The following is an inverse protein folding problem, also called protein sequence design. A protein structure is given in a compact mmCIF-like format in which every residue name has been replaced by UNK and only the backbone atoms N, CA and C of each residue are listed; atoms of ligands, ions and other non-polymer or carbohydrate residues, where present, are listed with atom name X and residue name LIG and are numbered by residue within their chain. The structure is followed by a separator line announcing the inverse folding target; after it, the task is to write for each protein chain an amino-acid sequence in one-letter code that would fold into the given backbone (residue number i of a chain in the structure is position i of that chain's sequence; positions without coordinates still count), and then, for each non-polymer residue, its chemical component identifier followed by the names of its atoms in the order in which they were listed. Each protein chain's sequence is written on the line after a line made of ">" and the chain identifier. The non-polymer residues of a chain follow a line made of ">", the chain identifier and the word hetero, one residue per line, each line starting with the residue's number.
data_IF_981814948056
#
_entry.id   IF_981814948056
#
_cell.length_a   1.000
_cell.length_b   1.000
_cell.length_c   1.000
_cell.angle_alpha   90.00
_cell.angle_beta   90.00
_cell.angle_gamma   90.00
#
_symmetry.space_group_name_H-M   'P 1'
#
loop_
_entity.id
_entity.type
_entity.pdbx_description
1 polymer ?
#
# COMPACT_ATOMS: atom_id res chain seq x y z
N UNK A 1 38.34 19.94 -9.35
CA UNK A 1 37.64 19.11 -8.60
C UNK A 1 36.70 18.65 -9.30
N UNK A 2 36.65 17.05 -9.98
CA UNK A 2 35.73 17.04 -10.92
C UNK A 2 34.52 16.39 -10.14
N UNK A 3 33.45 16.80 -10.45
CA UNK A 3 32.09 16.00 -9.53
C UNK A 3 32.14 14.57 -9.66
N UNK A 4 32.29 13.93 -8.35
CA UNK A 4 32.26 12.63 -8.16
C UNK A 4 30.24 12.19 -8.93
N UNK A 5 30.83 11.58 -10.48
CA UNK A 5 29.43 11.41 -10.53
C UNK A 5 28.68 10.05 -9.88
N UNK A 6 27.56 10.81 -9.56
CA UNK A 6 26.70 9.85 -8.88
C UNK A 6 25.50 9.27 -9.68
N UNK A 7 26.20 7.80 -9.82
CA UNK A 7 25.25 6.90 -10.30
C UNK A 7 23.93 6.16 -9.22
N UNK A 8 23.49 5.65 -10.24
CA UNK A 8 21.94 4.62 -9.52
C UNK A 8 21.28 5.22 -8.45
N UNK A 9 19.97 5.18 -8.46
CA UNK A 9 19.30 4.90 -7.62
C UNK A 9 19.91 5.03 -5.90
N UNK A 10 19.88 6.10 -5.09
CA UNK A 10 20.56 5.87 -3.55
C UNK A 10 20.06 4.86 -2.86
N UNK A 11 20.96 4.16 -2.59
CA UNK A 11 20.26 2.97 -1.29
C UNK A 11 20.31 3.18 -0.46
N UNK A 12 19.12 3.50 -0.11
CA UNK A 12 18.70 4.10 1.39
C UNK A 12 18.23 2.19 1.92
N UNK A 13 19.03 1.85 2.93
CA UNK A 13 18.58 0.34 3.66
C UNK A 13 17.53 0.50 4.31
N UNK A 14 17.80 1.41 5.19
CA UNK A 14 17.23 1.59 6.40
C UNK A 14 15.80 1.41 6.64
N UNK A 15 15.41 1.69 5.07
CA UNK A 15 13.99 1.83 4.82
C UNK A 15 13.95 0.02 4.70
N UNK A 16 14.48 -0.71 4.08
CA UNK A 16 14.11 -2.68 4.02
C UNK A 16 14.43 -2.76 5.28
N UNK A 17 15.09 -2.58 6.38
CA UNK A 17 15.53 -3.28 7.76
C UNK A 17 14.16 -2.68 8.08
N UNK A 18 13.48 -1.37 8.04
CA UNK A 18 12.32 -1.05 8.82
C UNK A 18 11.04 -2.13 7.77
N UNK A 19 11.17 -2.79 6.95
CA UNK A 19 9.92 -3.26 5.81
C UNK A 19 10.56 -4.65 6.87
N UNK A 20 11.64 -5.02 7.16
CA UNK A 20 12.20 -6.12 7.08
C UNK A 20 11.45 -6.75 8.63
N UNK A 21 11.94 -5.86 9.81
CA UNK A 21 11.16 -5.84 10.85
C UNK A 21 10.01 -5.88 11.51
N UNK A 22 9.07 -4.85 10.34
CA UNK A 22 7.63 -4.92 10.65
C UNK A 22 7.18 -6.47 9.99
N UNK A 23 7.71 -7.22 9.03
CA UNK A 23 7.45 -8.71 8.73
C UNK A 23 7.57 -9.18 10.11
N UNK A 24 8.91 -8.94 10.54
CA UNK A 24 9.04 -10.13 11.66
C UNK A 24 7.87 -10.01 13.11
N UNK A 25 7.67 -8.44 12.94
CA UNK A 25 6.61 -8.10 14.05
C UNK A 25 5.32 -9.03 13.90
N UNK A 26 4.99 -8.64 12.47
CA UNK A 26 3.96 -9.01 11.90
C UNK A 26 3.12 -10.71 12.43
N UNK A 27 4.61 -11.24 11.34
CA UNK A 27 4.53 -12.98 12.65
C UNK A 27 4.62 -13.02 13.58
N UNK A 28 5.04 -12.06 14.39
CA UNK A 28 5.21 -12.33 15.65
C UNK A 28 3.49 -12.38 16.33
N UNK A 29 3.02 -11.17 16.19
CA UNK A 29 1.88 -10.49 16.37
C UNK A 29 0.49 -11.53 15.96
N UNK A 30 0.35 -11.70 14.54
CA UNK A 30 -0.20 -12.71 14.19
C UNK A 30 -0.40 -14.49 14.89
N UNK A 31 1.21 -14.86 15.22
CA UNK A 31 0.74 -15.85 16.27
C UNK A 31 0.63 -15.68 17.31
N UNK A 32 0.18 -14.71 18.03
CA UNK A 32 0.05 -14.17 19.31
C UNK A 32 -1.44 -14.28 18.97
N UNK A 33 -2.01 -13.43 18.20
CA UNK A 33 -3.40 -13.25 17.68
C UNK A 33 -4.38 -14.79 17.66
N UNK A 34 -3.58 -15.99 16.77
CA UNK A 34 -3.83 -17.35 16.78
C UNK A 34 -3.35 -18.23 17.95
N UNK A 35 -2.58 -17.90 19.00
CA UNK A 35 -2.69 -18.75 20.44
C UNK A 35 -3.99 -18.14 21.13
N UNK A 36 -3.99 -16.63 21.39
CA UNK A 36 -5.02 -16.28 21.67
C UNK A 36 -6.00 -14.77 21.03
N UNK A 37 -7.32 -15.22 20.85
CA UNK A 37 -8.08 -14.60 19.92
C UNK A 37 -8.53 -14.08 20.47
N UNK A 38 -8.53 -12.60 20.23
CA UNK A 38 -9.00 -11.30 20.67
C UNK A 38 -8.90 -9.97 19.96
N UNK A 39 -10.00 -9.15 20.70
CA UNK A 39 -9.83 -7.97 19.61
C UNK A 39 -8.33 -7.12 19.54
N UNK A 40 -8.12 -7.01 20.76
CA UNK A 40 -6.91 -5.93 21.27
C UNK A 40 -5.47 -7.18 19.98
N UNK A 41 -5.73 -8.25 20.03
CA UNK A 41 -4.30 -8.86 19.29
C UNK A 41 -4.54 -8.68 17.75
N UNK A 42 -5.88 -8.57 17.45
CA UNK A 42 -6.53 -8.91 16.27
C UNK A 42 -6.13 -7.16 15.70
N UNK A 43 -6.28 -6.52 16.22
CA UNK A 43 -5.87 -5.09 16.08
C UNK A 43 -4.35 -4.78 16.00
N UNK A 44 -3.33 -5.26 16.50
CA UNK A 44 -2.15 -5.34 16.88
C UNK A 44 -1.30 -5.93 15.54
N UNK A 45 -2.19 -6.93 15.19
CA UNK A 45 -1.70 -7.57 13.70
C UNK A 45 -1.71 -6.80 12.62
N UNK A 46 -3.02 -6.55 12.40
CA UNK A 46 -3.51 -5.76 11.59
C UNK A 46 -2.97 -4.23 10.89
N UNK A 47 -2.61 -3.92 12.41
CA UNK A 47 -1.95 -2.64 12.50
C UNK A 47 -0.20 -3.10 11.25
N UNK A 48 0.39 -4.16 11.90
CA UNK A 48 1.58 -3.90 11.45
C UNK A 48 1.31 -4.30 9.24
N UNK A 49 0.50 -4.90 9.13
CA UNK A 49 -0.11 -5.06 7.35
C UNK A 49 -0.05 -3.83 7.27
N UNK A 50 -0.81 -2.30 7.97
CA UNK A 50 -0.74 -1.27 7.21
C UNK A 50 0.44 -0.65 7.03
N UNK A 51 1.29 -1.19 8.51
CA UNK A 51 2.87 -0.70 8.81
C UNK A 51 3.96 -1.04 6.93
N UNK A 52 3.44 -2.19 7.02
CA UNK A 52 4.27 -2.32 5.83
C UNK A 52 3.56 -2.06 4.45
N UNK A 53 2.47 -2.24 4.12
CA UNK A 53 1.56 -1.23 3.04
C UNK A 53 2.17 -0.25 2.54
N UNK A 54 2.22 0.86 3.77
CA UNK A 54 2.93 2.43 3.97
C UNK A 54 4.41 2.06 3.68
N UNK A 55 5.01 1.34 3.97
CA UNK A 55 6.28 1.39 4.09
C UNK A 55 6.92 0.93 2.86
N UNK A 56 6.17 0.23 2.38
CA UNK A 56 6.31 -0.38 0.92
C UNK A 56 5.74 0.80 -0.10
N UNK A 57 4.87 1.69 0.01
CA UNK A 57 4.36 2.40 -0.96
C UNK A 57 5.26 3.41 -0.76
N UNK A 58 5.88 3.75 0.29
CA UNK A 58 7.43 5.30 0.90
C UNK A 58 8.42 4.27 0.10
N UNK A 59 8.82 3.41 -0.02
CA UNK A 59 9.99 2.81 -0.57
C UNK A 59 9.94 3.07 -2.07
N UNK A 60 8.53 2.84 -3.09
CA UNK A 60 7.83 2.81 -3.99
C UNK A 60 8.53 3.96 -4.52
N UNK A 61 8.16 5.30 -3.78
CA UNK A 61 8.32 6.34 -4.29
C UNK A 61 9.50 6.99 -3.93
N UNK A 62 10.40 7.10 -2.96
CA UNK A 62 11.89 7.36 -2.93
C UNK A 62 12.80 6.97 -3.95
N UNK A 63 12.10 5.64 -4.76
CA UNK A 63 13.18 5.15 -5.57
C UNK A 63 13.66 6.60 -6.83
N UNK A 64 12.03 7.16 -7.34
CA UNK A 64 12.33 8.11 -8.44
C UNK A 64 12.36 9.67 -7.19
N UNK A 65 12.06 9.56 -6.26
CA UNK A 65 12.10 10.84 -5.47
C UNK A 65 13.07 10.75 -4.57
N UNK A 66 14.65 10.94 -4.98
CA UNK A 66 15.38 10.49 -3.36
C UNK A 66 15.65 11.62 -2.82
N UNK A 67 15.25 12.74 -3.03
CA UNK A 67 15.12 13.97 -2.20
C UNK A 67 14.11 14.18 -1.13
N UNK A 68 13.58 13.23 -1.13
CA UNK A 68 12.13 13.16 -0.49
C UNK A 68 12.43 12.18 0.80
N UNK A 69 13.14 12.86 1.36
CA UNK A 69 13.41 11.92 3.53
C UNK A 69 12.29 12.54 3.67
N UNK A 70 10.91 11.53 4.38
CA UNK A 70 10.42 11.60 5.15
C UNK A 70 10.70 11.95 6.25
N UNK A 71 10.51 12.69 7.43
CA UNK A 71 10.96 13.02 8.53
C UNK A 71 9.97 11.64 9.46
N UNK A 72 10.88 10.97 10.19
CA UNK A 72 10.17 9.99 10.78
C UNK A 72 9.54 10.30 11.42
N UNK A 73 9.02 11.63 12.28
CA UNK A 73 8.41 12.21 12.92
C UNK A 73 6.55 12.24 11.84
N UNK A 74 6.70 12.45 10.66
CA UNK A 74 5.55 12.86 9.80
C UNK A 74 5.29 11.32 9.21
N UNK A 75 6.11 10.19 9.16
CA UNK A 75 5.84 8.99 8.92
C UNK A 75 4.73 8.51 9.90
N UNK A 76 5.85 8.50 11.45
CA UNK A 76 5.03 8.32 12.85
C UNK A 76 3.65 8.85 12.77
N UNK A 77 2.84 9.92 12.79
CA UNK A 77 2.34 10.17 12.98
C UNK A 77 1.41 10.61 11.62
N UNK A 78 1.33 10.13 10.49
CA UNK A 78 0.21 9.56 9.39
C UNK A 78 0.04 7.95 9.90
N UNK A 79 1.21 7.25 10.18
CA UNK A 79 0.82 6.07 10.59
C UNK A 79 -0.25 5.71 11.63
N UNK A 80 0.26 6.33 12.65
CA UNK A 80 -0.53 6.55 13.88
C UNK A 80 -1.78 7.20 13.76
N UNK A 81 -2.01 8.40 12.77
CA UNK A 81 -3.19 8.53 12.01
C UNK A 81 -4.33 7.39 11.52
N UNK A 82 -3.82 6.97 10.80
CA UNK A 82 -4.00 5.43 10.05
C UNK A 82 -4.73 4.75 11.20
N UNK A 83 -4.29 4.25 12.20
CA UNK A 83 -4.37 3.45 12.72
C UNK A 83 -5.52 4.03 14.02
N UNK A 84 -5.25 5.26 14.33
CA UNK A 84 -6.39 6.16 14.84
C UNK A 84 -7.88 5.88 14.51
N UNK A 85 -7.96 6.19 13.14
CA UNK A 85 -9.33 5.97 12.53
C UNK A 85 -9.52 4.84 12.24
N UNK A 86 -8.65 3.23 12.48
CA UNK A 86 -9.29 1.98 11.81
C UNK A 86 -9.37 1.59 13.29
N UNK A 87 -9.13 2.20 14.73
CA UNK A 87 -9.74 1.66 15.84
C UNK A 87 -11.36 2.62 15.94
N UNK A 88 -11.22 3.79 15.34
CA UNK A 88 -12.54 4.87 15.13
C UNK A 88 -13.47 3.78 14.82
N UNK A 89 -13.59 3.43 13.22
CA UNK A 89 -13.94 2.65 12.59
C UNK A 89 -14.40 1.22 13.37
N UNK A 90 -14.09 0.51 14.06
CA UNK A 90 -14.25 -0.70 13.87
C UNK A 90 -15.06 -0.61 15.15
N UNK A 91 -14.87 0.48 16.39
CA UNK A 91 -15.50 0.81 17.55
C UNK A 91 -17.07 1.65 17.11
N UNK A 92 -17.00 2.25 15.99
CA UNK A 92 -18.23 3.35 15.85
C UNK A 92 -18.62 2.82 14.23
N UNK A 93 -18.33 2.19 13.44
CA UNK A 93 -18.52 2.13 12.23
C UNK A 93 -19.61 0.63 12.29
N UNK A 94 -19.75 0.17 13.39
CA UNK A 94 -21.00 -1.07 13.16
C UNK A 94 -22.74 -0.51 13.13
N UNK A 95 -23.15 -0.52 12.14
CA UNK A 95 -24.81 0.58 11.87
C UNK A 95 -24.85 1.51 12.11
N UNK A 96 -23.46 2.71 12.14
CA UNK A 96 -23.40 4.15 12.04
C UNK A 96 -23.12 4.44 10.53
N UNK A 97 -24.80 4.68 9.65
CA UNK A 97 -24.37 5.17 8.36
C UNK A 97 -23.81 6.76 8.94
N UNK A 98 -23.87 7.54 9.56
CA UNK A 98 -22.96 9.16 9.89
C UNK A 98 -21.66 8.58 9.62
N UNK A 99 -20.99 7.65 10.54
CA UNK A 99 -19.23 7.77 10.32
C UNK A 99 -19.11 7.05 9.20
N UNK A 100 -20.00 6.26 8.27
CA UNK A 100 -19.10 5.56 6.75
C UNK A 100 -19.47 6.90 5.63
N UNK A 101 -20.53 8.07 5.45
CA UNK A 101 -20.57 9.02 5.25
C UNK A 101 -19.62 9.89 5.48
N UNK A 102 -19.34 10.39 6.90
CA UNK A 102 -18.03 11.47 7.76
C UNK A 102 -16.82 10.24 6.58
N UNK A 103 -16.41 9.21 7.10
CA UNK A 103 -14.85 8.20 6.45
C UNK A 103 -15.31 8.72 5.19
N UNK A 104 -16.21 8.20 3.87
CA UNK A 104 -16.20 8.06 2.17
C UNK A 104 -15.23 9.73 2.01
N UNK A 105 -16.51 10.73 2.70
CA UNK A 105 -15.99 12.46 2.36
C UNK A 105 -14.60 12.40 2.61
N UNK A 106 -14.23 12.03 3.78
CA UNK A 106 -12.81 12.26 4.14
C UNK A 106 -11.71 11.36 3.06
N UNK A 107 -12.14 10.31 2.77
CA UNK A 107 -11.24 9.26 1.89
C UNK A 107 -10.98 9.84 0.57
N UNK A 108 -12.44 10.39 -0.09
CA UNK A 108 -12.78 10.94 -1.40
C UNK A 108 -11.65 12.24 -1.47
N UNK A 109 -11.90 12.79 -0.58
CA UNK A 109 -10.88 14.70 -0.18
C UNK A 109 -9.73 14.14 -0.07
N UNK A 110 -9.30 12.98 0.70
CA UNK A 110 -7.64 12.63 0.64
C UNK A 110 -7.19 12.29 -0.50
N UNK A 111 -7.62 10.99 -0.97
CA UNK A 111 -7.35 10.86 -2.72
C UNK A 111 -7.02 11.82 -3.34
N UNK A 112 -8.22 12.93 -3.56
CA UNK A 112 -7.90 14.02 -4.83
C UNK A 112 -7.32 15.30 -4.15
N UNK A 113 -6.64 15.06 -2.64
CA UNK A 113 -5.65 16.25 -2.62
C UNK A 113 -4.53 15.40 -2.60
N UNK A 114 -4.31 14.33 -2.52
CA UNK A 114 -2.90 13.66 -2.39
C UNK A 114 -2.26 13.38 -4.38
N UNK A 115 -3.53 13.15 -5.00
CA UNK A 115 -3.63 13.07 -6.07
C UNK A 115 -3.50 14.22 -6.89
N UNK A 116 -3.61 15.63 -6.62
CA UNK A 116 -3.52 16.66 -7.12
C UNK A 116 -2.33 16.94 -6.93
N UNK A 117 -1.44 16.76 -5.30
CA UNK A 117 0.03 16.91 -5.06
C UNK A 117 1.11 16.12 -5.73
N UNK A 118 0.41 14.69 -6.29
CA UNK A 118 1.59 14.23 -6.73
C UNK A 118 1.47 14.77 -8.41
N UNK A 119 0.44 15.13 -9.32
CA UNK A 119 -0.07 15.84 -10.49
C UNK A 119 1.03 17.06 -10.47
N UNK A 120 0.92 17.86 -9.72
CA UNK A 120 1.33 19.15 -10.31
C UNK A 120 2.50 19.61 -9.04
N UNK A 121 3.19 18.77 -8.14
CA UNK A 121 4.21 19.13 -7.53
C UNK A 121 5.51 17.76 -8.14
N UNK A 122 4.92 16.91 -8.34
CA UNK A 122 5.66 15.44 -8.11
C UNK A 122 6.17 15.59 -6.94
N UNK A 123 6.16 16.15 -5.85
CA UNK A 123 6.82 16.14 -4.33
C UNK A 123 5.99 15.98 -3.86
N UNK A 124 6.17 15.12 -2.34
CA UNK A 124 5.62 14.66 -1.74
C UNK A 124 6.03 16.30 -0.72
N UNK A 125 4.75 17.10 -0.23
CA UNK A 125 5.36 17.93 0.79
C UNK A 125 3.99 18.14 1.39
N UNK A 126 3.69 18.43 2.94
CA UNK A 126 2.89 18.85 3.47
C UNK A 126 3.32 20.04 3.86
N UNK A 127 2.43 21.23 3.46
CA UNK A 127 2.67 22.68 3.95
C UNK A 127 1.45 23.22 4.13
N UNK A 128 1.15 24.28 5.85
CA UNK A 128 0.21 24.86 5.42
C UNK A 128 -0.18 25.79 4.15
N UNK A 129 0.32 26.11 3.28
CA UNK A 129 -0.25 26.58 2.11
C UNK A 129 -0.30 25.97 0.86
N UNK A 130 -0.62 24.06 1.21
CA UNK A 130 -0.79 24.05 -0.07
C UNK A 130 -2.08 23.99 -0.19
N UNK A 131 -2.89 23.46 0.57
CA UNK A 131 -4.75 23.54 0.33
C UNK A 131 -4.70 25.32 -0.41
N UNK A 132 -4.00 26.35 -0.61
CA UNK A 132 -4.35 27.50 -1.20
C UNK A 132 -3.77 27.43 -2.70
N UNK A 133 -2.31 27.06 -2.49
CA UNK A 133 -2.02 27.01 -3.67
C UNK A 133 -2.46 26.05 -4.31
N UNK A 134 -2.50 25.02 -4.60
CA UNK A 134 -4.14 23.72 -5.14
C UNK A 134 -5.08 24.47 -5.64
N UNK A 135 -5.82 25.02 -5.10
CA UNK A 135 -6.90 26.26 -5.46
C UNK A 135 -6.43 26.74 -6.71
N UNK A 136 -5.31 27.74 -6.29
CA UNK A 136 -4.69 28.81 -6.92
C UNK A 136 -4.79 28.13 -8.03
N UNK A 137 -3.74 26.90 -8.32
CA UNK A 137 -3.19 26.40 -9.71
C UNK A 137 -4.37 26.02 -10.62
N UNK A 138 -5.68 25.27 -9.60
CA UNK A 138 -6.61 25.00 -10.35
C UNK A 138 -7.28 25.72 -11.11
N UNK A 139 -7.70 26.82 -10.05
CA UNK A 139 -8.09 28.09 -10.94
C UNK A 139 -7.23 29.03 -12.14
N UNK A 140 -6.03 28.86 -12.05
CA UNK A 140 -5.40 29.33 -13.12
C UNK A 140 -5.57 28.71 -13.93
N UNK A 141 -5.33 27.10 -14.39
CA UNK A 141 -5.72 25.98 -15.27
C UNK A 141 -6.55 25.95 -15.70
N UNK A 142 -7.48 25.70 -15.42
CA UNK A 142 -9.23 25.21 -15.22
C UNK A 142 -10.19 26.43 -16.13
N UNK A 143 -9.84 27.41 -15.57
CA UNK A 143 -10.59 28.61 -15.97
C UNK A 143 -10.26 30.05 -16.55
N UNK A 144 -8.38 29.94 -16.10
CA UNK A 144 -8.06 30.89 -16.97
C UNK A 144 -7.37 30.53 -18.42
N UNK A 145 -6.76 29.72 -18.63
CA UNK A 145 -5.96 29.05 -19.56
C UNK A 145 -6.08 27.86 -20.47
N UNK A 146 -7.15 26.59 -20.04
CA UNK A 146 -7.92 26.10 -20.92
C UNK A 146 -6.99 25.28 -21.40
N UNK A 147 -5.39 25.12 -20.66
CA UNK A 147 -4.18 23.86 -20.96
C UNK A 147 -4.63 23.07 -20.74
N UNK A 148 -4.19 22.01 -22.15
CA UNK A 148 -3.85 20.73 -22.00
C UNK A 148 -3.42 20.33 -20.98
N UNK A 149 -3.46 18.56 -20.16
CA UNK A 149 -2.51 18.02 -19.15
C UNK A 149 -1.49 18.13 -19.74
N UNK A 150 -0.54 18.74 -19.04
CA UNK A 150 0.98 19.16 -18.84
C UNK A 150 1.73 17.52 -19.01
N UNK A 151 1.26 16.89 -18.11
CA UNK A 151 1.64 15.57 -17.67
C UNK A 151 0.82 14.04 -18.05
N UNK A 152 0.11 14.11 -19.52
CA UNK A 152 -0.85 13.03 -19.72
C UNK A 152 -0.51 11.85 -18.99
N UNK A 153 0.14 10.67 -18.96
CA UNK A 153 0.93 9.88 -18.63
C UNK A 153 0.61 9.84 -16.92
N UNK A 154 1.11 10.93 -16.22
CA UNK A 154 0.43 11.24 -14.74
C UNK A 154 -0.60 11.40 -14.70
N UNK A 155 -1.59 12.22 -15.13
CA UNK A 155 -2.94 12.12 -15.64
C UNK A 155 -3.86 11.08 -15.33
N UNK A 156 -2.91 10.25 -16.35
CA UNK A 156 -4.33 8.92 -16.97
C UNK A 156 -4.14 8.08 -15.51
N UNK A 157 -3.24 7.71 -14.80
CA UNK A 157 -2.76 6.97 -14.05
C UNK A 157 -3.93 7.69 -12.70
N UNK A 158 -3.56 8.74 -12.62
CA UNK A 158 -3.83 9.58 -10.99
C UNK A 158 -5.99 9.19 -11.43
N UNK A 159 -6.35 9.74 -12.51
CA UNK A 159 -7.92 9.54 -13.11
C UNK A 159 -7.98 7.79 -12.56
N UNK A 160 -7.14 6.67 -12.67
CA UNK A 160 -7.46 5.47 -12.28
C UNK A 160 -7.32 5.74 -10.96
N UNK A 161 -6.35 6.02 -10.69
CA UNK A 161 -6.45 5.74 -8.86
C UNK A 161 -7.64 6.62 -8.14
N UNK A 162 -7.98 7.69 -8.87
CA UNK A 162 -9.44 8.09 -8.05
C UNK A 162 -10.40 7.40 -8.76
N UNK A 163 -10.81 6.98 -9.70
CA UNK A 163 -12.16 6.23 -9.77
C UNK A 163 -12.04 4.85 -8.95
N UNK A 164 -11.10 4.32 -8.77
CA UNK A 164 -10.65 2.97 -7.97
C UNK A 164 -11.00 3.12 -6.28
N UNK A 165 -10.69 4.39 -6.16
CA UNK A 165 -10.51 4.71 -4.67
C UNK A 165 -12.17 5.04 -4.47
N UNK A 166 -12.69 5.61 -5.26
CA UNK A 166 -14.12 6.04 -5.47
C UNK A 166 -15.15 5.17 -5.52
N UNK A 167 -14.85 3.80 -6.20
CA UNK A 167 -15.38 2.80 -6.24
C UNK A 167 -15.19 2.03 -5.13
N UNK A 168 -13.82 2.24 -3.79
CA UNK A 168 -14.01 1.21 -3.05
C UNK A 168 -14.83 2.52 -2.34
N UNK A 169 -15.13 3.20 -1.68
CA UNK A 169 -15.90 4.17 -1.01
C UNK A 169 -17.15 4.12 -1.48
N UNK A 170 -17.47 3.92 -2.57
CA UNK A 170 -18.89 3.73 -2.94
C UNK A 170 -19.33 2.38 -2.34
N UNK A 171 -18.57 1.41 -2.66
CA UNK A 171 -18.56 -0.10 -1.58
C UNK A 171 -18.21 0.21 -0.47
N UNK A 172 -17.98 0.72 0.46
CA UNK A 172 -18.11 1.39 1.92
C UNK A 172 -18.96 1.53 2.13
N UNK A 173 -19.89 2.89 1.74
CA UNK A 173 -21.40 3.24 1.70
C UNK A 173 -22.60 2.88 1.39
N UNK A 174 -22.24 1.29 0.42
CA UNK A 174 -23.44 0.44 0.16
C UNK A 174 -23.62 -0.58 1.15
N UNK A 175 -22.21 -1.69 1.47
CA UNK A 175 -22.24 -2.58 1.67
C UNK A 175 -21.88 -2.48 3.56
N UNK A 176 -21.25 -1.26 3.55
CA UNK A 176 -20.84 -1.14 5.35
C UNK A 176 -20.36 -2.61 5.91
N UNK A 177 -19.16 -2.77 5.45
CA UNK A 177 -18.78 -4.50 5.93
C UNK A 177 -18.31 -3.99 7.48
N UNK A 178 -19.11 -4.89 8.38
CA UNK A 178 -18.59 -5.05 9.57
C UNK A 178 -17.12 -4.90 10.02
N UNK A 179 -16.40 -5.50 9.23
CA UNK A 179 -15.01 -5.51 9.61
C UNK A 179 -14.33 -4.45 8.76
N UNK A 180 -14.09 -3.16 9.69
CA UNK A 180 -13.82 -1.90 8.63
C UNK A 180 -12.07 -2.02 8.99
N UNK A 181 -11.49 -2.96 9.41
CA UNK A 181 -10.10 -3.05 9.48
C UNK A 181 -9.51 -3.67 8.39
N UNK A 182 -9.98 -4.65 7.59
CA UNK A 182 -10.00 -5.39 6.59
C UNK A 182 -10.15 -4.31 5.36
N UNK A 183 -11.38 -3.44 5.67
CA UNK A 183 -11.61 -1.94 4.45
C UNK A 183 -10.72 -1.50 4.37
N UNK A 184 -10.28 -1.21 5.62
CA UNK A 184 -9.09 -0.19 5.05
C UNK A 184 -7.64 -0.96 4.52
N UNK A 185 -7.58 -1.63 4.69
CA UNK A 185 -6.40 -2.26 4.55
C UNK A 185 -6.40 -3.00 3.06
N UNK A 186 -7.64 -2.78 2.41
CA UNK A 186 -8.20 -3.40 0.91
C UNK A 186 -7.60 -2.16 0.29
N UNK A 187 -8.46 -0.48 0.91
CA UNK A 187 -8.11 0.03 0.38
C UNK A 187 -6.33 0.52 0.31
N UNK A 188 -5.64 -0.13 1.24
CA UNK A 188 -4.41 0.57 0.96
C UNK A 188 -3.56 -0.50 0.25
N UNK A 189 -3.95 -2.02 0.24
CA UNK A 189 -3.06 -2.98 -0.57
C UNK A 189 -3.70 -2.50 -2.02
N UNK A 190 -4.90 -1.87 -2.20
CA UNK A 190 -5.18 -1.75 -3.97
C UNK A 190 -4.25 -0.36 -4.41
N UNK A 191 -4.19 0.46 -3.54
CA UNK A 191 -3.52 1.65 -3.87
C UNK A 191 -1.88 1.12 -4.27
N UNK A 192 -1.49 0.33 -3.34
CA UNK A 192 0.03 0.07 -3.32
C UNK A 192 0.27 -1.18 -4.68
N UNK A 193 -0.68 -1.72 -4.59
CA UNK A 193 -0.80 -2.72 -6.01
C UNK A 193 -1.00 -1.71 -7.50
N UNK A 194 -1.92 -0.44 -7.41
CA UNK A 194 -2.12 0.24 -8.28
C UNK A 194 -0.90 1.16 -8.50
N UNK A 195 -0.37 1.48 -7.57
CA UNK A 195 1.20 2.00 -7.54
C UNK A 195 2.19 1.30 -7.97
N UNK A 196 2.28 0.14 -7.62
CA UNK A 196 3.17 -0.70 -7.85
C UNK A 196 3.40 -1.17 -9.42
N UNK A 197 1.85 -1.02 -10.02
CA UNK A 197 1.86 -1.26 -11.46
C UNK A 197 2.13 -0.30 -12.35
N UNK A 198 1.97 1.20 -11.81
CA UNK A 198 2.15 2.46 -12.26
C UNK A 198 3.61 2.58 -12.69
N UNK A 199 4.22 1.58 -11.56
CA UNK A 199 6.03 2.02 -11.47
C UNK A 199 6.18 1.15 -12.35
N UNK A 200 5.89 0.20 -12.39
CA UNK A 200 6.31 -0.94 -13.94
C UNK A 200 6.46 -0.78 -15.48
N UNK A 201 5.04 0.52 -15.49
CA UNK A 201 4.49 0.74 -16.72
C UNK A 201 5.23 1.54 -16.81
N UNK A 202 5.48 2.77 -16.60
CA UNK A 202 6.58 3.91 -16.07
C UNK A 202 7.86 3.37 -16.76
N UNK A 203 8.47 2.50 -15.52
CA UNK A 203 9.88 1.98 -16.12
C UNK A 203 10.07 1.24 -17.66
N UNK A 204 9.27 0.81 -17.86
CA UNK A 204 8.99 0.23 -19.39
C UNK A 204 8.72 1.24 -20.60
N UNK A 205 7.88 2.34 -20.24
CA UNK A 205 7.78 3.41 -20.83
C UNK A 205 8.61 4.14 -21.43
N UNK A 206 9.67 4.42 -20.03
CA UNK A 206 10.98 5.27 -20.10
C UNK A 206 12.18 4.46 -20.65
N UNK A 207 11.55 3.55 -21.25
CA UNK A 207 12.85 2.67 -21.91
C UNK A 207 14.01 2.03 -21.14
N UNK A 208 13.44 1.69 -19.79
CA UNK A 208 14.29 1.11 -18.23
C UNK A 208 13.79 -0.65 -18.47
N UNK A 209 14.96 -1.35 -18.20
CA UNK A 209 14.59 -2.80 -18.55
C UNK A 209 14.53 -3.52 -17.33
N UNK A 210 13.77 -4.35 -16.75
CA UNK A 210 13.68 -5.09 -16.03
C UNK A 210 15.16 -6.62 -15.85
N UNK A 211 15.88 -6.62 -15.06
CA UNK A 211 16.71 -7.49 -15.12
C UNK A 211 16.18 -8.75 -14.84
N UNK A 212 17.09 -9.97 -15.44
CA UNK A 212 16.23 -11.32 -15.13
C UNK A 212 16.29 -11.59 -14.13
N UNK A 213 16.83 -11.13 -12.94
CA UNK A 213 17.05 -11.56 -11.34
C UNK A 213 15.25 -11.10 -10.94
N UNK A 214 15.06 -9.17 -11.19
CA UNK A 214 13.92 -9.00 -10.65
C UNK A 214 12.82 -9.49 -11.83
N UNK A 215 12.72 -9.93 -12.83
CA UNK A 215 11.88 -10.94 -13.32
C UNK A 215 11.52 -11.91 -12.97
N UNK A 216 12.62 -12.76 -12.79
CA UNK A 216 12.32 -14.49 -11.90
C UNK A 216 11.69 -13.81 -10.72
N UNK A 217 12.26 -12.90 -9.97
CA UNK A 217 11.57 -12.63 -8.26
C UNK A 217 10.12 -12.27 -8.60
N UNK A 218 9.08 -11.04 -9.70
CA UNK A 218 8.24 -10.74 -9.94
C UNK A 218 7.37 -12.08 -10.55
N UNK A 219 7.87 -13.24 -10.68
CA UNK A 219 7.01 -14.20 -11.74
C UNK A 219 6.70 -15.12 -10.20
N UNK A 220 7.95 -15.29 -9.98
CA UNK A 220 8.12 -16.45 -8.57
C UNK A 220 6.93 -15.56 -7.46
N UNK A 221 7.13 -14.42 -7.05
CA UNK A 221 6.05 -13.40 -6.23
C UNK A 221 4.71 -13.80 -6.41
N UNK A 222 4.41 -13.11 -7.87
CA UNK A 222 3.53 -13.79 -8.12
C UNK A 222 2.56 -15.11 -8.40
N UNK A 223 3.01 -16.30 -8.49
CA UNK A 223 2.77 -17.56 -8.54
C UNK A 223 2.26 -17.48 -7.39
N UNK A 224 3.56 -17.56 -6.30
CA UNK A 224 2.95 -17.49 -4.39
C UNK A 224 2.03 -17.20 -4.14
N UNK A 225 1.79 -15.70 -4.79
CA UNK A 225 0.56 -14.62 -4.28
C UNK A 225 -0.65 -15.38 -4.65
N UNK A 226 -0.90 -16.15 -6.08
CA UNK A 226 -1.69 -16.69 -6.65
C UNK A 226 -2.48 -17.76 -6.25
N UNK A 227 -1.43 -18.87 -5.37
CA UNK A 227 -1.74 -20.00 -4.54
C UNK A 227 -2.25 -19.38 -2.90
N UNK A 228 -1.55 -18.45 -2.50
CA UNK A 228 -2.45 -17.61 -1.46
C UNK A 228 -3.49 -17.32 -1.26
N UNK A 229 -3.93 -16.13 -2.42
CA UNK A 229 -4.61 -16.05 -2.76
C UNK A 229 -6.18 -17.24 -2.86
N UNK A 230 -5.68 -17.86 -3.41
CA UNK A 230 -6.78 -18.91 -3.89
C UNK A 230 -7.06 -19.77 -2.26
N UNK A 231 -6.05 -19.86 -1.37
CA UNK A 231 -6.63 -20.80 0.10
C UNK A 231 -6.99 -19.89 0.79
N UNK A 232 -6.49 -18.12 0.55
CA UNK A 232 -7.68 -16.80 1.20
C UNK A 232 -9.44 -17.05 1.52
N UNK A 233 -9.54 -17.36 0.39
CA UNK A 233 -10.62 -17.43 -0.54
C UNK A 233 -11.52 -18.30 0.22
N UNK A 234 -11.30 -19.56 0.29
CA UNK A 234 -11.76 -20.90 1.41
C UNK A 234 -12.22 -20.33 2.46
N UNK A 235 -12.27 -19.46 3.30
CA UNK A 235 -13.17 -18.98 4.05
C UNK A 235 -13.32 -19.47 5.35
N UNK A 236 -12.28 -20.33 5.72
CA UNK A 236 -12.31 -21.27 7.09
C UNK A 236 -12.82 -21.08 8.42
N UNK A 237 -11.92 -19.65 8.21
CA UNK A 237 -12.32 -18.90 9.76
C UNK A 237 -12.51 -17.39 9.69
N UNK A 238 -13.40 -16.84 10.89
CA UNK A 238 -14.03 -15.84 11.43
C UNK A 238 -13.33 -15.12 12.44
N UNK A 239 -12.94 -13.80 12.56
CA UNK A 239 -12.53 -13.17 14.04
C UNK A 239 -13.77 -12.21 14.57
N UNK A 240 -14.44 -12.24 13.37
CA UNK A 240 -16.01 -11.42 13.87
C UNK A 240 -16.97 -12.37 14.86
N UNK A 241 -16.85 -13.49 15.28
CA UNK A 241 -17.68 -15.00 15.95
C UNK A 241 -16.65 -15.32 16.97
N UNK A 242 -17.67 -15.37 17.78
CA UNK A 242 -16.64 -16.29 19.01
C UNK A 242 -15.76 -17.43 18.33
N UNK A 243 -14.61 -18.00 18.93
CA UNK A 243 -13.84 -19.02 18.94
C UNK A 243 -14.56 -20.56 18.56
N UNK A 244 -15.78 -20.75 19.95
CA UNK A 244 -16.66 -21.91 19.00
C UNK A 244 -17.71 -21.69 18.11
N UNK A 245 -17.75 -20.78 17.60
CA UNK A 245 -18.98 -20.41 16.68
C UNK A 245 -17.91 -20.29 15.17
N UNK A 246 -16.64 -19.74 15.12
CA UNK A 246 -15.65 -20.15 14.04
C UNK A 246 -15.76 -21.40 13.89
N UNK A 247 -15.48 -22.22 15.03
CA UNK A 247 -14.73 -24.02 14.92
C UNK A 247 -15.79 -24.83 14.35
N UNK A 248 -17.42 -24.42 13.92
CA UNK A 248 -18.17 -24.74 13.11
C UNK A 248 -17.54 -24.60 11.28
N UNK A 249 -16.90 -23.96 10.98
CA UNK A 249 -16.17 -23.39 9.66
C UNK A 249 -14.94 -24.66 9.36
N UNK A 250 -14.75 -25.15 10.39
CA UNK A 250 -13.51 -25.92 10.15
C UNK A 250 -13.45 -27.03 9.18
N UNK A 251 -12.78 -27.56 8.15
CA UNK A 251 -12.76 -28.75 7.70
C UNK A 251 -11.78 -29.66 7.90
N UNK A 252 -11.70 -30.71 7.27
CA UNK A 252 -10.27 -31.40 7.44
C UNK A 252 -9.17 -31.02 7.19
N UNK A 253 -8.55 -31.38 7.28
CA UNK A 253 -6.68 -30.57 7.27
C UNK A 253 -6.06 -31.55 5.80
N UNK A 254 -5.69 -30.71 5.61
CA UNK A 254 -5.07 -30.94 3.94
C UNK A 254 -3.73 -31.69 3.86
N UNK A 255 -2.97 -30.94 4.53
CA UNK A 255 -1.38 -31.40 4.43
C UNK A 255 -0.93 -31.84 5.88
N UNK A 256 -0.10 -32.89 5.88
CA UNK A 256 0.22 -34.09 6.96
C UNK A 256 -0.53 -34.02 8.09
N UNK A 257 -2.34 -33.94 7.60
CA UNK A 257 -3.48 -34.59 8.70
C UNK A 257 -3.14 -33.28 9.70
N UNK A 258 -2.49 -32.48 9.99
CA UNK A 258 -2.36 -30.91 10.57
C UNK A 258 -2.44 -29.91 10.23
N UNK A 259 -2.19 -29.37 8.69
CA UNK A 259 -2.74 -28.02 8.61
C UNK A 259 -3.66 -27.85 7.33
N UNK A 260 -4.78 -27.03 7.59
CA UNK A 260 -5.49 -27.01 6.80
C UNK A 260 -5.33 -25.12 5.76
N UNK A 261 -6.12 -25.06 5.16
CA UNK A 261 -6.49 -24.23 3.84
C UNK A 261 -5.94 -22.59 4.87
N UNK A 262 -6.10 -23.02 5.79
CA UNK A 262 -5.90 -20.94 6.49
C UNK A 262 -4.63 -21.11 6.72
N UNK A 263 -3.82 -22.18 7.27
CA UNK A 263 -2.65 -22.39 7.80
C UNK A 263 -1.99 -22.43 6.58
N UNK A 264 -1.99 -23.23 5.31
CA UNK A 264 -1.42 -23.17 4.33
C UNK A 264 -1.30 -21.26 3.44
N UNK A 265 -2.27 -20.59 3.43
CA UNK A 265 -2.58 -19.32 3.17
C UNK A 265 -1.38 -18.29 3.62
N UNK A 266 -1.49 -18.93 5.18
CA UNK A 266 -0.33 -17.85 6.17
C UNK A 266 0.95 -18.53 6.05
N UNK A 267 1.23 -19.82 5.60
CA UNK A 267 2.73 -19.94 4.84
C UNK A 267 2.78 -18.82 3.40
N UNK A 268 2.10 -19.19 2.64
CA UNK A 268 2.13 -19.25 1.18
C UNK A 268 2.37 -17.44 1.16
N UNK A 269 1.40 -16.62 2.45
CA UNK A 269 1.19 -15.30 2.15
C UNK A 269 2.63 -14.70 2.78
N UNK A 270 3.14 -15.33 3.58
CA UNK A 270 4.50 -14.93 4.60
C UNK A 270 5.68 -15.24 3.42
N UNK A 271 5.26 -15.58 2.46
CA UNK A 271 6.67 -16.42 1.42
C UNK A 271 6.25 -15.21 0.27
N UNK A 272 5.64 -15.27 0.01
CA UNK A 272 4.86 -13.60 -0.81
C UNK A 272 5.12 -12.46 -0.70
N UNK A 273 5.38 -12.08 0.96
CA UNK A 273 5.42 -10.52 1.47
C UNK A 273 6.94 -10.60 1.24
N UNK A 274 7.84 -11.96 1.72
CA UNK A 274 8.90 -11.75 1.47
C UNK A 274 9.45 -11.24 0.18
N UNK A 275 9.27 -11.91 -0.86
CA UNK A 275 9.39 -12.05 -2.03
C UNK A 275 9.26 -11.01 -2.78
N UNK A 276 7.67 -10.38 -2.25
CA UNK A 276 7.41 -8.89 -2.90
C UNK A 276 8.51 -7.54 -2.04
N UNK A 277 9.43 -7.71 -1.34
CA UNK A 277 10.24 -6.67 -0.59
C UNK A 277 11.71 -7.45 -1.47
N UNK A 278 11.73 -8.46 -2.13
CA UNK A 278 12.57 -8.41 -2.70
C UNK A 278 12.77 -8.33 -4.67
N UNK A 279 11.73 -8.13 -4.56
CA UNK A 279 10.87 -7.69 -6.03
C UNK A 279 11.48 -5.72 -5.79
N UNK A 280 10.90 -5.02 -4.76
CA UNK A 280 11.46 -4.19 -5.01
C UNK A 280 12.91 -3.52 -4.31
N UNK A 281 13.96 -4.83 -4.06
CA UNK A 281 14.96 -4.21 -3.62
C UNK A 281 15.76 -4.52 -5.04
N UNK A 282 15.59 -5.34 -6.16
CA UNK A 282 16.06 -5.90 -7.39
C UNK A 282 15.32 -4.72 -8.70
N UNK A 283 14.28 -4.39 -8.34
CA UNK A 283 13.64 -3.81 -9.85
C UNK A 283 14.19 -2.70 -10.60
N UNK A 284 15.15 -2.20 -9.86
CA UNK A 284 15.82 -0.91 -10.04
C UNK A 284 17.51 -1.06 -10.99
N UNK A 285 17.76 -2.73 -10.42
CA UNK A 285 19.08 -2.91 -10.35
C UNK A 285 19.65 -2.51 -12.11
N UNK A 286 19.19 -2.36 -12.76
CA UNK A 286 19.55 -1.59 -14.02
C UNK A 286 20.24 -0.25 -14.04
N UNK A 287 19.92 0.07 -13.56
CA UNK A 287 19.83 1.78 -13.15
C UNK A 287 21.37 1.82 -11.84
N UNK A 288 21.99 0.68 -11.48
CA UNK A 288 23.15 1.24 -10.80
C UNK A 288 24.41 1.71 -11.70
N UNK A 289 24.44 1.58 -12.83
CA UNK A 289 25.74 2.34 -13.74
C UNK A 289 25.29 3.57 -14.26
N UNK A 290 23.97 3.93 -14.77
CA UNK A 290 23.46 5.08 -15.38
C UNK A 290 23.48 6.18 -14.20
N UNK A 291 23.35 7.53 -14.87
CA UNK A 291 23.56 8.56 -14.20
C UNK A 291 22.74 9.68 -13.94
N UNK A 292 22.65 9.71 -12.28
CA UNK A 292 20.99 10.09 -11.91
C UNK A 292 20.71 11.40 -11.87
N UNK A 293 21.27 12.18 -13.10
CA UNK A 293 20.31 12.95 -13.97
C UNK A 293 20.26 12.80 -15.47
N UNK A 294 20.38 11.48 -15.07
CA UNK A 294 19.79 10.25 -16.57
C UNK A 294 18.48 9.53 -16.08
N UNK A 295 18.25 9.57 -15.13
CA UNK A 295 17.03 8.53 -14.61
C UNK A 295 16.09 9.69 -14.66
N UNK A 296 14.94 8.98 -15.17
CA UNK A 296 13.50 9.53 -15.92
C UNK A 296 12.99 9.63 -14.24
N UNK A 297 12.05 10.36 -13.78
CA UNK A 297 11.07 10.53 -12.70
C UNK A 297 9.99 10.49 -13.23
N UNK A 298 9.20 9.97 -12.45
CA UNK A 298 7.36 10.00 -12.90
C UNK A 298 6.61 10.15 -11.50
#
# INVERSE_FOLDING_TARGET
>A
MKPVLECGIPKHFGLFYAMGTALMMEGLLSACYHVCPNYTNFQFDTSFMYMIAGLCMLKLYQKRHPDINASAYTAYACLAAVIFFSVLGVVFGKGNTVFWIVFSVIHILATLLLSTQLYYMGRWRLDSGVMRRMIYIIYTDSIRQCSGPMYVDRMVLLVMGNIVNWSLAAYGLIERPNDFASYLLAIAICNLLLYFAFYIIMKLRSGERIQCLALVCILFTAVVWGFALFFFFQGLSTWQKTPAESREHNRDCILLSFFDDHDIWHFLSSIALFGSFLVLLTLDDDLDTVQRDKIYVF
#
